data_IF_293579049469
#
_entry.id   IF_293579049469
#
_cell.length_a   1.000
_cell.length_b   1.000
_cell.length_c   1.000
_cell.angle_alpha   90.00
_cell.angle_beta   90.00
_cell.angle_gamma   90.00
#
_symmetry.space_group_name_H-M   'P 1'
#
loop_
_entity.id
_entity.type
_entity.pdbx_description
1 polymer ?
#
# COMPACT_ATOMS: atom_id res chain seq x y z
N UNK A 1 -28.04 28.20 -8.39
CA UNK A 1 -26.78 27.92 -7.71
C UNK A 1 -26.35 27.42 -6.48
N UNK A 2 -26.65 25.81 -6.57
CA UNK A 2 -26.04 25.44 -5.30
C UNK A 2 -24.70 25.19 -5.01
N UNK A 3 -24.52 25.72 -3.84
CA UNK A 3 -23.06 25.23 -3.12
C UNK A 3 -22.79 24.26 -2.69
N UNK A 4 -22.02 23.39 -3.36
CA UNK A 4 -21.67 22.38 -3.11
C UNK A 4 -20.84 22.40 -1.70
N UNK A 5 -21.43 22.52 -0.15
CA UNK A 5 -20.09 22.69 0.92
C UNK A 5 -19.15 21.78 0.84
N UNK A 6 -17.78 22.15 0.98
CA UNK A 6 -16.82 21.09 0.72
C UNK A 6 -16.93 20.15 2.09
N UNK A 7 -17.37 20.57 3.59
CA UNK A 7 -17.61 20.17 4.40
C UNK A 7 -18.10 18.91 4.90
N UNK A 8 -18.08 18.48 3.63
CA UNK A 8 -18.73 16.57 3.80
C UNK A 8 -17.87 15.65 2.83
N UNK A 9 -16.83 16.30 2.36
CA UNK A 9 -15.69 15.41 1.75
C UNK A 9 -14.48 14.60 2.56
N UNK A 10 -15.03 14.67 3.92
CA UNK A 10 -13.89 13.96 4.86
C UNK A 10 -14.77 12.62 5.37
N UNK A 11 -14.93 12.07 4.63
CA UNK A 11 -15.72 10.86 5.52
C UNK A 11 -15.02 9.62 5.27
N UNK A 12 -14.60 9.37 6.43
CA UNK A 12 -13.89 7.38 7.22
C UNK A 12 -13.11 6.81 5.90
N UNK A 13 -12.72 7.40 4.45
CA UNK A 13 -12.21 6.15 3.59
C UNK A 13 -11.07 6.85 3.35
N UNK A 14 -9.79 7.40 4.73
CA UNK A 14 -8.78 7.41 4.23
C UNK A 14 -7.69 6.10 4.58
N UNK A 15 -7.50 5.84 3.36
CA UNK A 15 -6.26 4.73 3.17
C UNK A 15 -5.42 4.74 5.03
N UNK A 16 -5.72 4.10 5.07
CA UNK A 16 -4.63 3.65 6.89
C UNK A 16 -3.03 4.00 6.47
N UNK A 17 -2.47 5.41 7.10
CA UNK A 17 -1.03 5.50 7.03
C UNK A 17 -0.04 4.69 6.38
N UNK A 18 -0.13 3.21 7.01
CA UNK A 18 0.67 2.45 7.24
C UNK A 18 0.52 1.59 5.79
N UNK A 19 -0.78 1.28 5.17
CA UNK A 19 -1.61 0.91 3.75
C UNK A 19 -0.92 1.80 2.91
N UNK A 20 -1.16 3.24 3.28
CA UNK A 20 -0.49 3.67 2.75
C UNK A 20 1.36 4.31 2.03
N UNK A 21 1.87 3.39 3.03
CA UNK A 21 3.28 3.83 3.17
C UNK A 21 3.80 2.34 2.24
N UNK A 22 2.62 1.05 2.69
CA UNK A 22 3.52 -0.07 1.56
C UNK A 22 3.05 0.09 0.25
N UNK A 23 2.10 0.52 -0.06
CA UNK A 23 1.69 1.09 -1.32
C UNK A 23 2.99 1.87 -2.53
N UNK A 24 3.20 3.19 -1.36
CA UNK A 24 4.13 3.91 -1.89
C UNK A 24 5.80 3.03 -2.22
N UNK A 25 5.91 1.94 -1.02
CA UNK A 25 6.92 1.29 -1.38
C UNK A 25 7.19 0.29 -2.52
N UNK A 26 6.07 -0.29 -2.87
CA UNK A 26 5.74 -0.59 -3.79
C UNK A 26 6.03 -0.05 -5.39
N UNK A 27 5.29 1.31 -4.95
CA UNK A 27 5.47 2.01 -6.32
C UNK A 27 7.38 2.23 -6.46
N UNK A 28 7.66 2.51 -5.37
CA UNK A 28 9.51 3.10 -5.82
C UNK A 28 9.97 1.74 -5.55
N UNK A 29 9.69 0.37 -5.35
CA UNK A 29 9.98 -0.59 -5.98
C UNK A 29 9.98 -0.87 -7.84
N UNK A 30 8.87 -0.82 -7.99
CA UNK A 30 8.74 -0.47 -9.13
C UNK A 30 9.85 0.09 -9.91
N UNK A 31 9.89 1.41 -9.80
CA UNK A 31 11.20 2.68 -10.34
C UNK A 31 11.79 2.06 -10.12
N UNK A 32 12.29 1.67 -9.47
CA UNK A 32 14.10 1.34 -9.29
C UNK A 32 14.11 -0.18 -10.15
N UNK A 33 13.46 -0.63 -10.54
CA UNK A 33 13.54 -2.01 -11.43
C UNK A 33 13.64 -1.76 -12.34
N UNK A 34 12.45 -0.54 -12.78
CA UNK A 34 12.65 0.16 -14.27
C UNK A 34 13.59 0.85 -14.88
N UNK A 35 14.46 1.89 -13.72
CA UNK A 35 15.11 2.09 -13.81
C UNK A 35 16.83 1.65 -14.05
N UNK A 36 16.77 0.33 -13.31
CA UNK A 36 17.83 0.11 -13.29
C UNK A 36 18.34 -0.81 -14.52
N UNK A 37 16.55 -1.33 -14.94
CA UNK A 37 16.79 -2.34 -16.45
C UNK A 37 17.24 -1.07 -17.64
N UNK A 38 16.18 -0.09 -17.47
CA UNK A 38 17.30 0.49 -19.02
C UNK A 38 18.65 0.82 -18.53
N UNK A 39 19.24 1.31 -17.40
CA UNK A 39 20.74 1.37 -17.37
C UNK A 39 21.71 -0.01 -17.94
N UNK A 40 20.71 -0.97 -17.82
CA UNK A 40 21.75 -2.42 -18.26
C UNK A 40 22.69 -2.64 -16.92
N UNK A 41 21.80 -2.64 -15.84
CA UNK A 41 22.44 -3.68 -14.53
C UNK A 41 21.81 -4.84 -14.51
N UNK A 42 22.76 -5.95 -14.11
CA UNK A 42 22.07 -7.24 -13.86
C UNK A 42 20.45 -7.61 -13.31
N UNK A 43 20.05 -7.44 -14.45
CA UNK A 43 18.42 -7.93 -14.32
C UNK A 43 17.63 -8.69 -13.63
N UNK A 44 18.46 -9.97 -13.90
CA UNK A 44 17.97 -10.85 -12.98
C UNK A 44 17.99 -10.95 -11.20
N UNK A 45 19.25 -10.06 -11.09
CA UNK A 45 19.35 -9.99 -9.41
C UNK A 45 18.71 -8.89 -9.26
N UNK A 46 18.43 -7.78 -9.73
CA UNK A 46 17.47 -6.74 -9.27
C UNK A 46 16.31 -6.86 -9.33
N UNK A 47 15.43 -7.95 -10.66
CA UNK A 47 14.09 -8.25 -10.51
C UNK A 47 14.11 -9.10 -9.19
N UNK A 48 15.16 -10.16 -8.83
CA UNK A 48 14.71 -10.79 -7.61
C UNK A 48 14.42 -9.79 -6.54
N UNK A 49 15.38 -8.75 -6.17
CA UNK A 49 15.79 -8.08 -5.30
C UNK A 49 14.15 -7.36 -4.83
N UNK A 50 14.07 -6.73 -6.06
CA UNK A 50 12.37 -6.17 -6.09
C UNK A 50 11.17 -6.87 -6.01
N UNK A 51 11.29 -8.09 -6.36
CA UNK A 51 10.19 -8.69 -6.11
C UNK A 51 10.03 -9.23 -4.98
N UNK A 52 11.25 -9.40 -4.10
CA UNK A 52 11.24 -10.15 -2.61
C UNK A 52 10.38 -8.35 -2.02
N UNK A 53 11.01 -7.46 -1.83
CA UNK A 53 10.42 -6.06 -1.73
C UNK A 53 8.91 -5.97 -1.38
N UNK A 54 8.35 -6.03 -2.98
CA UNK A 54 6.74 -6.20 -3.24
C UNK A 54 5.85 -7.29 -2.37
N UNK A 55 6.91 -8.46 -2.26
CA UNK A 55 6.27 -9.85 -1.32
C UNK A 55 5.95 -9.13 -0.06
N UNK A 56 7.05 -8.55 0.70
CA UNK A 56 7.12 -8.21 2.02
C UNK A 56 5.92 -7.38 1.96
N UNK A 57 5.96 -6.61 1.57
CA UNK A 57 5.10 -5.06 1.52
C UNK A 57 3.41 -5.84 1.01
N UNK A 58 3.53 -6.72 0.14
CA UNK A 58 1.86 -7.33 0.06
C UNK A 58 1.54 -8.12 1.17
N UNK A 59 2.22 -8.78 2.04
CA UNK A 59 2.22 -9.46 3.14
C UNK A 59 1.88 -8.56 4.41
N UNK A 60 2.59 -7.63 4.92
CA UNK A 60 2.03 -6.41 5.56
C UNK A 60 1.52 -5.54 5.09
N UNK A 61 0.68 -5.24 4.09
CA UNK A 61 -0.71 -5.12 3.44
C UNK A 61 -1.95 -6.02 4.05
N UNK A 62 -1.75 -7.38 3.95
CA UNK A 62 -2.57 -8.25 3.84
C UNK A 62 -2.79 -8.48 5.34
N UNK A 63 -1.69 -8.68 5.73
CA UNK A 63 -1.65 -8.76 7.52
C UNK A 63 -2.46 -7.65 8.01
N UNK A 64 -2.23 -6.23 7.79
CA UNK A 64 -3.12 -5.09 8.46
C UNK A 64 -4.26 -5.48 7.79
N UNK A 65 -5.00 -5.77 6.82
CA UNK A 65 -6.67 -5.65 6.51
C UNK A 65 -7.04 -6.58 7.02
N UNK A 66 -6.46 -7.57 7.58
CA UNK A 66 -7.01 -8.86 8.26
C UNK A 66 -7.26 -8.59 9.75
N UNK A 67 -6.15 -8.13 10.28
CA UNK A 67 -5.99 -7.30 11.78
C UNK A 67 -7.54 -6.60 12.22
N UNK A 68 -7.85 -5.44 10.80
CA UNK A 68 -8.71 -4.64 11.13
C UNK A 68 -9.75 -5.35 10.92
N UNK A 69 -10.18 -6.67 10.31
CA UNK A 69 -11.03 -7.21 9.91
C UNK A 69 -11.86 -8.14 11.33
N UNK A 70 -10.44 -8.61 11.87
CA UNK A 70 -10.56 -9.25 12.95
C UNK A 70 -10.96 -8.04 14.25
N UNK A 71 -10.53 -7.00 14.61
CA UNK A 71 -10.85 -5.89 15.49
C UNK A 71 -12.52 -5.68 15.63
N UNK A 72 -13.05 -5.58 14.36
CA UNK A 72 -14.59 -5.38 13.84
C UNK A 72 -15.36 -6.39 14.27
N UNK A 73 -14.65 -7.40 14.65
CA UNK A 73 -15.90 -8.58 14.33
C UNK A 73 -15.74 -8.53 16.09
N UNK A 74 -15.14 -8.39 16.65
CA UNK A 74 -14.76 -8.64 18.43
C UNK A 74 -15.18 -7.85 19.25
N UNK A 75 -15.86 -6.29 18.72
CA UNK A 75 -16.20 -5.36 19.45
C UNK A 75 -17.81 -5.95 20.06
N UNK A 76 -17.56 -5.94 21.57
CA UNK A 76 -18.34 -6.72 22.66
C UNK A 76 -20.12 -5.89 23.04
N UNK A 77 -20.37 -4.49 22.24
CA UNK A 77 -21.30 -4.58 22.41
C UNK A 77 -22.16 -4.50 21.04
N UNK A 78 -22.83 -5.49 21.39
CA UNK A 78 -24.05 -6.13 20.35
C UNK A 78 -25.13 -6.89 21.25
#
# INVERSE_FOLDING_TARGET
>A
MNKCSYEHMHDDQLIPPSVAECLAEIERSIQRFRSSYNAGLDPERLLTDEIITMRVELIRLWSEINSHKNRQLHSPDG
#
